data_IF_750120808575
#
_entry.id   IF_750120808575
#
_cell.length_a   1.000
_cell.length_b   1.000
_cell.length_c   1.000
_cell.angle_alpha   90.00
_cell.angle_beta   90.00
_cell.angle_gamma   90.00
#
_symmetry.space_group_name_H-M   'P 1'
#
loop_
_entity.id
_entity.type
_entity.pdbx_description
1 polymer ?
#
# COMPACT_ATOMS: atom_id res chain seq x y z
N UNK A 1 -2.07 -8.46 -18.45
CA UNK A 1 -0.62 -8.28 -18.26
C UNK A 1 -0.52 -8.09 -16.49
N UNK A 2 0.81 -8.64 -16.51
CA UNK A 2 1.09 -8.32 -14.82
C UNK A 2 1.77 -7.07 -14.53
N UNK A 3 1.00 -6.14 -13.86
CA UNK A 3 1.25 -4.66 -13.63
C UNK A 3 2.60 -4.77 -12.53
N UNK A 4 3.65 -3.78 -12.91
CA UNK A 4 5.09 -3.51 -12.31
C UNK A 4 5.24 -3.07 -10.59
N UNK A 5 5.66 -3.05 -9.96
CA UNK A 5 5.87 -1.70 -9.04
C UNK A 5 5.80 -0.53 -9.49
N UNK A 6 6.78 -0.55 -10.46
CA UNK A 6 6.83 0.84 -10.92
C UNK A 6 5.46 1.78 -11.79
N UNK A 7 4.77 0.84 -12.34
CA UNK A 7 3.06 1.00 -13.19
C UNK A 7 2.15 0.98 -11.95
N UNK A 8 2.63 0.50 -10.81
CA UNK A 8 1.48 0.89 -9.72
C UNK A 8 1.73 2.28 -9.21
N UNK A 9 3.11 2.29 -8.66
CA UNK A 9 3.60 3.69 -8.28
C UNK A 9 3.61 4.94 -9.31
N UNK A 10 3.76 5.00 -10.00
CA UNK A 10 3.12 5.76 -11.12
C UNK A 10 1.92 6.26 -11.23
N UNK A 11 0.80 5.36 -11.08
CA UNK A 11 -0.33 5.84 -10.83
C UNK A 11 -1.18 6.01 -9.38
N UNK A 12 -0.45 5.33 -8.25
CA UNK A 12 -1.25 5.84 -7.55
C UNK A 12 -0.11 7.07 -6.83
N UNK A 13 1.02 7.79 -6.77
CA UNK A 13 1.43 8.67 -7.40
C UNK A 13 1.24 10.03 -7.68
N UNK A 14 0.52 9.92 -8.58
CA UNK A 14 -0.35 11.49 -9.87
C UNK A 14 -1.10 11.71 -9.13
N UNK A 15 -1.89 11.33 -7.88
CA UNK A 15 -2.90 11.86 -7.68
C UNK A 15 -3.50 13.01 -7.22
N UNK A 16 -4.06 13.65 -7.61
CA UNK A 16 -4.54 15.22 -8.48
C UNK A 16 -6.24 15.55 -7.94
N UNK A 17 -7.08 16.22 -6.64
CA UNK A 17 -6.44 16.49 -5.93
C UNK A 17 -6.07 15.41 -5.00
N UNK A 18 -4.67 15.73 -3.87
CA UNK A 18 -4.93 14.66 -2.97
C UNK A 18 -6.19 14.53 -2.38
N UNK A 19 -6.18 13.34 -1.70
CA UNK A 19 -7.41 12.81 -1.34
C UNK A 19 -7.84 13.77 -0.03
N UNK A 20 -8.76 13.78 0.67
CA UNK A 20 -8.86 14.51 2.29
C UNK A 20 -8.44 13.63 2.73
N UNK A 21 -7.99 14.31 4.31
CA UNK A 21 -7.70 13.18 5.17
C UNK A 21 -8.91 12.56 6.32
N UNK A 22 -9.46 11.75 5.52
CA UNK A 22 -10.69 11.47 6.16
C UNK A 22 -10.60 9.38 7.13
N UNK A 23 -11.21 9.59 7.87
CA UNK A 23 -10.62 8.61 8.80
C UNK A 23 -11.62 7.14 8.14
N UNK A 24 -12.70 7.89 7.70
CA UNK A 24 -13.66 6.59 7.26
C UNK A 24 -13.00 5.87 5.69
N UNK A 25 -12.06 6.88 5.37
CA UNK A 25 -11.36 7.08 3.61
C UNK A 25 -11.51 5.09 3.34
N UNK A 26 -12.55 4.88 2.60
CA UNK A 26 -11.99 3.48 1.86
C UNK A 26 -10.62 3.31 0.91
N UNK A 27 -10.16 2.18 0.94
CA UNK A 27 -9.30 1.88 -0.28
C UNK A 27 -9.47 2.93 -1.81
N UNK A 28 -7.96 3.42 -2.23
CA UNK A 28 -8.02 4.96 -2.86
C UNK A 28 -8.69 4.03 -4.63
N UNK A 29 -8.49 2.79 -4.82
CA UNK A 29 -8.29 2.28 -5.92
C UNK A 29 -8.56 0.90 -5.96
N UNK A 30 -9.52 0.11 -5.31
CA UNK A 30 -9.47 -1.21 -5.09
C UNK A 30 -9.10 -1.98 -5.90
N UNK A 31 -8.99 -2.06 -7.36
CA UNK A 31 -8.87 -3.04 -8.26
C UNK A 31 -6.89 -2.95 -8.40
N UNK A 32 -6.31 -2.31 -7.45
CA UNK A 32 -5.03 -2.31 -7.33
C UNK A 32 -4.43 -3.43 -6.42
N UNK A 33 -5.74 -3.43 -5.20
CA UNK A 33 -5.30 -4.24 -3.99
C UNK A 33 -4.86 -5.78 -4.48
N UNK A 34 -5.40 -6.47 -5.20
CA UNK A 34 -4.97 -7.51 -5.91
C UNK A 34 -3.98 -7.49 -6.35
N UNK A 35 -3.36 -6.50 -7.36
CA UNK A 35 -2.82 -6.54 -7.98
C UNK A 35 -1.36 -6.25 -7.26
N UNK A 36 -1.15 -5.49 -5.99
CA UNK A 36 -0.13 -5.60 -5.28
C UNK A 36 0.30 -6.62 -4.53
N UNK A 37 -0.84 -7.22 -3.89
CA UNK A 37 -0.48 -8.68 -3.58
C UNK A 37 0.06 -9.34 -4.28
N UNK A 38 -0.11 -9.88 -5.69
CA UNK A 38 0.46 -10.71 -6.25
C UNK A 38 2.05 -10.15 -6.77
N UNK A 39 2.46 -8.88 -6.61
CA UNK A 39 3.97 -8.97 -6.81
C UNK A 39 4.90 -9.49 -6.40
N UNK A 40 5.56 -9.87 -7.09
CA UNK A 40 6.84 -10.76 -6.45
C UNK A 40 7.97 -9.54 -6.21
N UNK A 41 7.37 -8.44 -5.23
CA UNK A 41 8.05 -7.78 -4.14
C UNK A 41 8.29 -7.99 -2.63
N UNK A 42 9.08 -7.54 -2.20
CA UNK A 42 9.31 -7.92 -0.59
C UNK A 42 8.17 -6.89 0.13
N UNK A 43 7.52 -7.74 0.82
CA UNK A 43 7.00 -7.26 2.28
C UNK A 43 6.58 -5.51 2.37
N UNK A 44 7.85 -4.75 2.30
CA UNK A 44 8.44 -3.19 2.31
C UNK A 44 7.37 -2.68 1.30
N UNK A 45 7.58 -3.11 -0.16
CA UNK A 45 6.82 -2.90 -0.94
C UNK A 45 5.58 -2.86 -1.08
N UNK A 46 5.51 -4.14 -0.77
CA UNK A 46 3.50 -4.46 -0.78
C UNK A 46 2.89 -3.43 0.35
N UNK A 47 3.43 -3.46 1.21
CA UNK A 47 3.17 -2.57 2.57
C UNK A 47 3.10 -0.89 2.24
N UNK A 48 4.13 -0.51 1.68
CA UNK A 48 4.24 1.14 1.35
C UNK A 48 3.21 1.33 0.21
N UNK A 49 2.87 0.37 -1.03
CA UNK A 49 1.61 0.26 -1.90
C UNK A 49 0.44 0.46 -1.52
N UNK A 50 0.10 -0.75 -0.64
CA UNK A 50 -1.18 -0.38 -0.21
C UNK A 50 -1.17 0.80 0.75
N UNK A 51 -0.61 1.16 1.67
CA UNK A 51 -0.57 2.45 2.35
C UNK A 51 -0.53 3.50 1.14
N UNK A 52 0.30 3.97 0.14
CA UNK A 52 -0.20 4.74 -0.89
C UNK A 52 -1.14 4.57 -1.82
N UNK A 53 -2.47 3.58 -1.53
CA UNK A 53 -3.38 3.02 -2.09
C UNK A 53 -4.82 3.55 -0.81
N UNK A 54 -4.40 4.23 0.44
CA UNK A 54 -5.00 4.19 1.59
C UNK A 54 -5.67 2.89 1.72
N UNK A 55 -5.10 2.06 1.24
CA UNK A 55 -5.43 0.35 2.25
C UNK A 55 -4.87 -0.15 4.17
N UNK A 56 -4.93 0.79 4.54
CA UNK A 56 -4.60 0.51 5.67
C UNK A 56 -4.62 -0.76 6.40
N UNK A 57 -5.83 -1.40 6.20
CA UNK A 57 -5.64 -2.70 6.32
C UNK A 57 -4.71 -3.65 6.02
N UNK A 58 -4.39 -3.88 4.35
CA UNK A 58 -3.81 -4.27 4.13
C UNK A 58 -2.10 -4.04 4.33
N UNK A 59 -1.95 -2.81 4.24
CA UNK A 59 -0.85 -2.25 4.89
C UNK A 59 -0.49 -2.62 6.68
N UNK A 60 -1.07 -2.78 7.30
CA UNK A 60 -1.18 -3.36 8.60
C UNK A 60 -0.88 -4.73 8.62
N UNK A 61 -1.24 -5.81 7.85
CA UNK A 61 -1.40 -7.15 7.59
C UNK A 61 0.22 -6.97 7.30
N UNK A 62 0.39 -6.42 5.40
CA UNK A 62 2.17 -6.64 5.85
C UNK A 62 3.18 -6.45 6.61
N UNK A 63 2.41 -5.34 7.25
CA UNK A 63 3.78 -5.01 8.45
C UNK A 63 3.56 -5.68 9.38
N UNK A 64 2.93 -6.53 9.95
CA UNK A 64 2.32 -7.52 11.44
C UNK A 64 3.19 -8.98 10.62
N UNK A 65 3.47 -8.91 9.33
CA UNK A 65 3.47 -10.33 9.09
C UNK A 65 5.47 -10.03 8.83
N UNK A 66 6.08 -8.95 9.06
CA UNK A 66 7.31 -9.11 9.42
C UNK A 66 7.39 -8.19 10.69
N UNK A 67 7.22 -8.57 11.65
CA UNK A 67 7.16 -7.64 12.92
C UNK A 67 8.81 -7.69 13.83
N UNK A 68 9.38 -6.91 14.06
CA UNK A 68 10.81 -6.43 13.99
C UNK A 68 11.99 -5.91 13.31
N UNK A 69 10.84 -5.57 12.17
CA UNK A 69 11.95 -4.98 10.97
C UNK A 69 11.37 -3.56 11.53
N UNK A 70 12.69 -2.66 11.60
CA UNK A 70 11.77 -1.02 11.94
C UNK A 70 11.51 -0.32 11.24
N UNK A 71 11.37 -0.39 9.93
CA UNK A 71 10.42 0.05 8.78
C UNK A 71 8.53 -0.64 8.85
N UNK A 72 8.84 -1.25 8.63
CA UNK A 72 7.23 -2.18 9.19
C UNK A 72 6.84 -2.16 10.43
N UNK A 73 7.62 -1.75 11.43
CA UNK A 73 6.94 -1.40 12.85
C UNK A 73 6.72 -0.27 12.62
N UNK A 74 7.24 0.63 11.77
CA UNK A 74 6.79 2.11 11.73
C UNK A 74 5.40 1.90 10.92
N UNK A 75 5.28 1.46 9.96
CA UNK A 75 3.97 1.18 9.11
C UNK A 75 2.86 0.60 10.07
N UNK A 76 3.21 0.01 10.64
CA UNK A 76 2.41 -0.79 11.87
C UNK A 76 1.58 -0.39 12.77
N UNK A 77 2.50 0.94 13.17
CA UNK A 77 2.03 2.05 14.02
C UNK A 77 1.31 3.14 13.65
N UNK A 78 1.14 3.31 12.55
CA UNK A 78 -0.07 4.31 11.57
C UNK A 78 -1.05 3.94 11.22
#
# INVERSE_FOLDING_TARGET
>A
MTRTVRMIYDQLSQRDPLPALNLDQEVYYPPLTGDIDKLAASLHVKASLHMLNDDIKSTHYYAEMNQGDSLLDYLHAI
#
